data_IF_822481027125
#
_entry.id   IF_822481027125
#
_cell.length_a   1.000
_cell.length_b   1.000
_cell.length_c   1.000
_cell.angle_alpha   90.00
_cell.angle_beta   90.00
_cell.angle_gamma   90.00
#
_symmetry.space_group_name_H-M   'P 1'
#
loop_
_entity.id
_entity.type
_entity.pdbx_description
1 polymer ?
#
# COMPACT_ATOMS: atom_id res chain seq x y z
N UNK A 1 0.16 -5.32 -22.90
CA UNK A 1 0.86 -6.38 -23.05
C UNK A 1 2.16 -5.81 -23.27
N UNK A 2 2.83 -6.37 -22.57
CA UNK A 2 4.70 -6.35 -22.36
C UNK A 2 5.49 -6.60 -23.83
N UNK A 3 5.99 -5.99 -24.35
CA UNK A 3 7.11 -6.26 -25.55
C UNK A 3 7.91 -7.69 -25.27
N UNK A 4 8.37 -8.04 -26.12
CA UNK A 4 9.64 -9.40 -26.09
C UNK A 4 10.99 -8.97 -25.50
N UNK A 5 11.10 -7.64 -26.17
CA UNK A 5 12.63 -6.74 -25.14
C UNK A 5 11.96 -6.72 -23.61
N UNK A 6 11.00 -5.98 -23.47
CA UNK A 6 11.00 -5.78 -21.80
C UNK A 6 10.43 -7.00 -20.95
N UNK A 7 9.94 -8.48 -21.87
CA UNK A 7 9.85 -9.60 -21.12
C UNK A 7 11.77 -10.24 -20.76
N UNK A 8 12.46 -10.08 -22.01
CA UNK A 8 13.81 -10.18 -21.60
C UNK A 8 14.41 -9.43 -20.69
N UNK A 9 14.26 -8.30 -20.98
CA UNK A 9 15.02 -7.63 -20.28
C UNK A 9 14.98 -7.52 -18.53
N UNK A 10 13.72 -7.93 -17.94
CA UNK A 10 13.19 -8.38 -16.80
C UNK A 10 13.73 -9.39 -16.52
N UNK A 11 13.57 -10.49 -17.24
CA UNK A 11 14.15 -11.97 -16.78
C UNK A 11 15.38 -11.51 -16.57
N UNK A 12 16.76 -10.82 -17.29
CA UNK A 12 18.16 -10.70 -17.26
C UNK A 12 17.96 -9.98 -15.61
N UNK A 13 17.77 -9.29 -15.47
CA UNK A 13 17.66 -8.06 -14.36
C UNK A 13 16.97 -9.06 -13.07
N UNK A 14 16.18 -9.85 -12.85
CA UNK A 14 15.64 -10.52 -12.06
C UNK A 14 17.07 -11.89 -11.75
N UNK A 15 17.76 -12.74 -12.87
CA UNK A 15 18.52 -13.42 -12.66
C UNK A 15 19.85 -13.05 -12.17
N UNK A 16 19.94 -11.33 -12.19
CA UNK A 16 21.46 -10.52 -11.46
C UNK A 16 20.76 -10.43 -9.92
N UNK A 17 19.87 -10.17 -9.74
CA UNK A 17 19.11 -9.56 -8.71
C UNK A 17 19.09 -10.76 -6.81
N UNK A 18 19.29 -11.78 -7.21
CA UNK A 18 18.46 -13.19 -6.70
C UNK A 18 19.52 -13.53 -5.56
N UNK A 19 19.94 -12.68 -4.71
CA UNK A 19 20.60 -12.76 -3.41
C UNK A 19 20.57 -11.86 -2.84
N UNK A 20 19.23 -12.37 -1.77
CA UNK A 20 18.91 -11.43 -0.36
C UNK A 20 19.88 -11.24 0.69
N UNK A 21 20.24 -10.55 1.06
CA UNK A 21 21.37 -9.83 2.34
C UNK A 21 20.64 -9.96 3.27
N UNK A 22 21.45 -10.45 4.37
CA UNK A 22 21.10 -9.35 5.35
C UNK A 22 20.56 -8.24 5.62
N UNK A 23 21.26 -7.08 4.56
CA UNK A 23 20.96 -5.96 5.48
C UNK A 23 19.56 -5.33 4.54
N UNK A 24 19.29 -6.18 3.27
CA UNK A 24 18.10 -5.88 2.69
C UNK A 24 16.75 -6.34 3.52
N UNK A 25 17.40 -7.34 3.89
CA UNK A 25 16.03 -8.19 5.14
C UNK A 25 15.71 -7.15 6.02
N UNK A 26 16.50 -6.56 6.93
CA UNK A 26 16.24 -5.36 8.22
C UNK A 26 15.25 -4.28 7.64
N UNK A 27 16.00 -3.58 6.14
CA UNK A 27 15.22 -2.82 5.16
C UNK A 27 13.62 -2.91 5.59
N UNK A 28 13.30 -3.88 4.59
CA UNK A 28 12.05 -4.87 4.56
C UNK A 28 11.41 -4.54 5.46
N UNK A 29 11.76 -5.18 6.62
CA UNK A 29 11.15 -4.97 8.48
C UNK A 29 11.30 -3.62 8.70
N UNK A 30 11.94 -2.70 8.45
CA UNK A 30 11.52 -1.04 8.66
C UNK A 30 10.84 -0.86 7.75
N UNK A 31 10.59 -0.59 6.51
CA UNK A 31 9.42 -0.23 5.35
C UNK A 31 8.06 -0.57 6.24
N UNK A 32 7.80 -2.16 6.37
CA UNK A 32 6.81 -2.36 6.77
C UNK A 32 6.21 -1.96 8.27
N UNK A 33 6.65 -1.33 8.85
CA UNK A 33 6.47 -0.88 10.20
C UNK A 33 5.31 0.21 9.73
N UNK A 34 5.62 1.58 8.81
CA UNK A 34 4.63 2.78 8.05
C UNK A 34 3.44 1.55 7.93
N UNK A 35 3.42 0.62 6.92
CA UNK A 35 2.48 0.24 6.79
C UNK A 35 0.99 -0.53 7.16
N UNK A 36 2.18 -0.98 8.37
CA UNK A 36 1.24 -1.38 10.18
C UNK A 36 0.68 -0.54 10.39
N UNK A 37 1.28 0.80 10.86
CA UNK A 37 0.83 2.11 11.41
C UNK A 37 -0.41 2.33 10.79
N UNK A 38 -0.21 2.32 9.60
CA UNK A 38 -1.40 2.80 8.56
C UNK A 38 -2.69 1.69 8.64
N UNK A 39 -2.57 0.84 8.43
CA UNK A 39 -3.58 -0.35 8.63
C UNK A 39 -4.09 -0.17 10.15
N UNK A 40 -3.20 -0.41 11.09
CA UNK A 40 -3.92 0.66 12.45
C UNK A 40 -4.43 2.07 12.73
N UNK A 41 -4.16 2.82 11.99
CA UNK A 41 -5.19 4.07 11.93
C UNK A 41 -5.91 3.86 11.10
N UNK A 42 -5.74 3.33 10.18
CA UNK A 42 -7.58 2.96 8.97
C UNK A 42 -8.60 2.29 9.95
N UNK A 43 -8.07 1.23 11.03
CA UNK A 43 -8.63 0.84 11.75
C UNK A 43 -9.38 1.68 12.67
N UNK A 44 -8.72 2.55 13.58
CA UNK A 44 -8.90 3.82 14.69
C UNK A 44 -10.18 4.57 13.75
N UNK A 45 -9.71 4.82 12.90
CA UNK A 45 -10.37 5.74 11.80
C UNK A 45 -12.06 5.59 11.99
N UNK A 46 -11.63 3.82 11.27
CA UNK A 46 -13.35 3.06 11.34
C UNK A 46 -14.35 3.24 12.16
N UNK A 47 -13.57 3.22 13.70
CA UNK A 47 -14.53 3.09 14.90
C UNK A 47 -14.57 4.90 15.01
N UNK A 48 -13.87 5.19 14.61
CA UNK A 48 -14.21 7.40 15.12
C UNK A 48 -14.99 7.49 14.34
N UNK A 49 -15.48 6.98 12.82
CA UNK A 49 -16.13 7.84 12.36
C UNK A 49 -17.95 6.63 12.29
N UNK A 50 -17.76 5.97 13.48
CA UNK A 50 -18.75 5.04 13.27
C UNK A 50 -18.68 3.71 12.93
N UNK A 51 -18.00 3.21 11.78
CA UNK A 51 -18.25 2.17 10.92
C UNK A 51 -17.78 0.85 12.22
N UNK A 52 -18.80 1.00 13.33
CA UNK A 52 -18.40 -0.12 14.06
C UNK A 52 -18.42 -1.79 13.72
N UNK A 53 -19.05 -2.01 13.13
CA UNK A 53 -19.33 -3.39 12.58
C UNK A 53 -17.92 -4.11 11.89
N UNK A 54 -17.72 -2.72 11.10
CA UNK A 54 -15.91 -3.26 10.10
C UNK A 54 -14.81 -3.20 10.74
N UNK A 55 -15.08 -2.54 11.68
CA UNK A 55 -14.17 -2.09 12.81
C UNK A 55 -13.98 -3.69 13.60
N UNK A 56 -14.96 -4.25 14.17
CA UNK A 56 -15.11 -5.10 15.00
C UNK A 56 -14.67 -6.10 14.21
N UNK A 57 -15.39 -6.80 12.89
CA UNK A 57 -14.95 -7.35 11.93
C UNK A 57 -13.37 -7.95 11.93
N UNK A 58 -12.80 -6.37 10.80
CA UNK A 58 -11.56 -6.43 10.73
C UNK A 58 -10.26 -6.49 11.61
N UNK A 59 -10.84 -5.84 12.83
CA UNK A 59 -9.75 -5.84 14.24
C UNK A 59 -9.25 -7.72 14.72
N UNK A 60 -10.34 -8.50 14.41
CA UNK A 60 -10.50 -9.43 14.67
C UNK A 60 -8.85 -10.35 13.85
N UNK A 61 -8.81 -9.62 12.62
CA UNK A 61 -8.15 -10.20 11.35
C UNK A 61 -6.48 -9.71 11.70
N UNK A 62 -6.16 -8.62 12.07
CA UNK A 62 -5.67 -7.67 11.61
C UNK A 62 -4.62 -7.62 11.78
N UNK A 63 -3.92 -9.09 12.89
CA UNK A 63 -2.30 -9.63 12.47
C UNK A 63 -2.64 -10.19 11.26
N UNK A 64 -3.43 -10.77 10.64
CA UNK A 64 -3.15 -11.48 8.81
C UNK A 64 -3.12 -10.75 8.26
N UNK A 65 -3.69 -9.33 8.47
CA UNK A 65 -3.78 -8.09 7.21
C UNK A 65 -2.28 -7.66 7.19
N UNK A 66 -1.59 -7.42 8.59
CA UNK A 66 -0.33 -6.98 8.96
C UNK A 66 1.11 -8.17 8.12
N UNK A 67 0.64 -9.21 8.40
CA UNK A 67 1.17 -10.12 7.96
C UNK A 67 1.09 -9.93 6.56
N UNK A 68 0.25 -10.02 5.95
CA UNK A 68 -0.08 -10.50 4.66
C UNK A 68 0.95 -8.83 4.10
N UNK A 69 0.26 -7.12 4.57
CA UNK A 69 1.57 -6.35 4.11
C UNK A 69 2.63 -6.63 4.29
N UNK A 70 2.98 -7.36 5.37
CA UNK A 70 4.66 -7.44 5.53
C UNK A 70 5.76 -8.33 4.55
N UNK A 71 4.41 -9.28 4.09
CA UNK A 71 5.19 -10.20 2.73
C UNK A 71 5.21 -9.38 1.60
N UNK A 72 4.10 -8.78 1.16
CA UNK A 72 3.96 -8.22 0.07
C UNK A 72 5.91 -7.68 -0.27
N UNK A 73 6.30 -6.75 0.62
CA UNK A 73 7.77 -5.93 1.02
C UNK A 73 8.70 -7.20 0.61
N UNK A 74 8.79 -8.48 0.78
CA UNK A 74 9.48 -9.14 0.92
C UNK A 74 10.14 -9.53 -0.54
N UNK A 75 11.39 -9.80 -0.68
CA UNK A 75 12.30 -10.47 -1.49
C UNK A 75 11.67 -9.40 -2.87
N UNK A 76 12.03 -9.45 -4.60
CA UNK A 76 12.19 -9.32 -5.46
C UNK A 76 10.65 -8.39 -5.70
N UNK A 77 9.97 -8.60 -4.58
CA UNK A 77 8.49 -8.15 -5.09
C UNK A 77 8.26 -6.36 -4.78
N UNK A 78 9.10 -6.05 -4.28
CA UNK A 78 9.44 -4.23 -4.38
C UNK A 78 9.14 -3.71 -5.66
N UNK A 79 10.10 -4.57 -6.64
CA UNK A 79 10.43 -4.09 -8.14
C UNK A 79 9.04 -3.72 -9.12
N UNK A 80 7.88 -4.14 -8.02
CA UNK A 80 6.64 -4.16 -8.93
C UNK A 80 5.78 -2.80 -8.40
N UNK A 81 5.86 -2.32 -7.31
CA UNK A 81 5.45 -1.14 -6.44
C UNK A 81 5.31 -0.56 -7.14
N UNK A 82 5.86 -0.08 -8.19
CA UNK A 82 6.02 0.89 -9.11
C UNK A 82 4.76 1.59 -10.11
N UNK A 83 3.66 2.34 -9.78
CA UNK A 83 2.63 2.74 -10.85
C UNK A 83 2.79 4.21 -11.61
N UNK A 84 3.32 4.51 -12.67
CA UNK A 84 3.30 5.80 -12.93
C UNK A 84 1.80 6.66 -13.36
N UNK A 85 1.61 7.52 -12.68
CA UNK A 85 0.25 7.99 -12.91
C UNK A 85 -0.19 8.64 -13.98
N UNK A 86 0.76 8.92 -14.79
CA UNK A 86 0.03 9.07 -16.53
C UNK A 86 -0.17 8.22 -17.37
N UNK A 87 1.05 7.51 -17.71
CA UNK A 87 1.18 6.27 -18.13
C UNK A 87 0.86 4.91 -17.82
N UNK A 88 0.43 5.17 -16.87
CA UNK A 88 -0.62 3.54 -16.06
C UNK A 88 0.43 2.76 -16.65
N UNK A 89 1.95 2.81 -16.20
CA UNK A 89 2.43 1.69 -15.76
C UNK A 89 3.47 1.54 -14.81
N UNK A 90 4.58 0.02 -14.80
CA UNK A 90 5.39 0.18 -13.27
C UNK A 90 6.98 0.21 -14.41
N UNK A 91 7.81 -0.22 -13.60
CA UNK A 91 9.16 -0.39 -14.10
C UNK A 91 9.36 -1.27 -15.15
N UNK A 92 9.86 -0.78 -16.12
CA UNK A 92 10.25 -1.27 -17.30
C UNK A 92 10.65 -2.63 -17.40
N UNK A 93 10.27 -3.79 -17.80
CA UNK A 93 10.03 -5.17 -18.00
C UNK A 93 9.77 -5.53 -16.66
N UNK A 94 8.88 -5.14 -15.46
CA UNK A 94 8.48 -5.63 -14.67
C UNK A 94 6.49 -5.21 -14.63
N UNK A 95 6.22 -5.99 -13.44
CA UNK A 95 4.68 -5.63 -13.66
C UNK A 95 4.70 -4.20 -12.83
N UNK A 96 3.30 -4.08 -12.28
CA UNK A 96 2.93 -2.74 -11.23
C UNK A 96 2.38 -2.63 -10.47
N UNK A 97 1.96 -1.89 -9.53
CA UNK A 97 1.54 -2.06 -8.47
C UNK A 97 -0.19 -2.13 -8.45
N UNK A 98 -0.69 -1.57 -9.54
CA UNK A 98 -2.23 -2.04 -9.88
C UNK A 98 -2.12 -3.50 -10.42
N UNK A 99 -1.19 -4.21 -11.27
CA UNK A 99 -1.67 -5.49 -11.74
C UNK A 99 -1.47 -6.34 -10.49
N UNK A 100 -0.56 -5.99 -9.44
CA UNK A 100 -0.16 -6.75 -8.13
C UNK A 100 -1.19 -6.79 -7.36
N UNK A 101 -2.01 -5.41 -6.86
CA UNK A 101 -2.96 -5.06 -5.97
C UNK A 101 -4.00 -6.06 -6.86
N UNK A 102 -4.66 -5.70 -7.59
CA UNK A 102 -5.45 -6.89 -8.57
C UNK A 102 -5.58 -7.97 -8.08
N UNK A 103 -3.78 -8.62 -8.49
CA UNK A 103 -4.18 -9.99 -7.98
C UNK A 103 -4.22 -10.54 -6.56
N UNK A 104 -3.23 -9.40 -6.10
CA UNK A 104 -3.45 -9.94 -4.33
C UNK A 104 -5.04 -9.80 -3.89
N UNK A 105 -5.90 -8.96 -4.01
CA UNK A 105 -7.21 -8.52 -3.98
C UNK A 105 -8.14 -10.05 -4.23
N UNK A 106 -7.89 -10.23 -5.87
CA UNK A 106 -8.71 -11.62 -6.11
C UNK A 106 -8.13 -12.79 -5.22
N UNK A 107 -7.20 -12.94 -5.23
CA UNK A 107 -6.67 -14.20 -4.10
C UNK A 107 -7.52 -14.14 -2.56
N UNK A 108 -7.25 -12.57 -2.28
CA UNK A 108 -8.33 -12.60 -0.93
C UNK A 108 -9.51 -12.70 -1.40
N UNK A 109 -10.37 -12.36 -2.38
CA UNK A 109 -11.73 -13.01 -2.22
C UNK A 109 -11.63 -14.31 -2.70
N UNK A 110 -10.53 -15.13 -3.63
CA UNK A 110 -10.84 -16.67 -3.94
C UNK A 110 -10.68 -17.21 -2.55
N UNK A 111 -9.82 -16.89 -1.37
CA UNK A 111 -9.93 -17.39 -0.37
C UNK A 111 -10.88 -17.12 0.68
N UNK A 112 -11.29 -16.29 0.41
CA UNK A 112 -12.74 -15.93 1.16
C UNK A 112 -13.72 -17.36 0.47
N UNK A 113 -13.91 -17.15 -0.54
CA UNK A 113 -15.16 -17.96 -1.55
C UNK A 113 -15.33 -18.97 -0.85
N UNK A 114 -13.98 -19.57 -0.34
CA UNK A 114 -13.21 -21.06 0.49
C UNK A 114 -13.56 -21.01 1.64
N UNK A 115 -13.65 -19.85 2.49
CA UNK A 115 -13.90 -20.24 3.43
C UNK A 115 -12.66 -20.14 4.23
N UNK A 116 -11.43 -20.47 3.53
CA UNK A 116 -10.13 -19.49 4.32
C UNK A 116 -9.76 -18.12 4.76
N UNK A 117 -10.43 -17.46 5.92
CA UNK A 117 -10.63 -16.31 6.60
C UNK A 117 -9.50 -15.39 6.34
N UNK A 118 -8.49 -16.55 7.33
CA UNK A 118 -7.20 -15.89 7.87
C UNK A 118 -6.27 -15.99 6.38
N UNK A 119 -5.97 -16.69 5.21
CA UNK A 119 -5.48 -16.26 3.96
C UNK A 119 -6.31 -15.58 3.30
N UNK A 120 -7.24 -15.28 3.18
CA UNK A 120 -8.38 -14.74 2.73
C UNK A 120 -7.87 -13.00 3.08
N UNK A 121 -7.46 -12.84 4.82
CA UNK A 121 -7.46 -11.43 5.12
C UNK A 121 -5.52 -10.95 4.70
N UNK A 122 -5.04 -12.15 4.59
CA UNK A 122 -3.46 -11.57 4.67
C UNK A 122 -3.06 -11.42 2.93
N UNK A 123 -3.93 -11.95 2.29
CA UNK A 123 -4.18 -11.18 0.74
C UNK A 123 -4.57 -9.87 0.77
N UNK A 124 -5.78 -9.53 1.21
CA UNK A 124 -6.44 -8.46 1.70
C UNK A 124 -4.97 -7.43 1.79
N UNK A 125 -4.39 -8.00 3.15
CA UNK A 125 -2.92 -7.35 3.33
C UNK A 125 -2.45 -6.46 2.83
N UNK A 126 -1.99 -7.80 1.83
CA UNK A 126 -0.86 -7.41 0.66
C UNK A 126 -1.49 -6.69 -0.63
N UNK A 127 -3.02 -6.64 -0.72
CA UNK A 127 -3.47 -5.39 -1.27
C UNK A 127 -3.27 -3.59 -0.88
N UNK A 128 -3.17 -4.29 0.37
CA UNK A 128 -3.25 -2.58 1.63
C UNK A 128 -2.01 -2.40 0.80
N UNK A 129 -1.01 -2.78 1.01
CA UNK A 129 0.60 -2.70 1.01
C UNK A 129 0.88 -1.81 -0.18
N UNK A 130 0.33 -2.54 -1.68
CA UNK A 130 0.73 -1.89 -2.68
C UNK A 130 -0.54 -0.11 -2.71
N UNK A 131 -1.87 -0.17 -2.00
CA UNK A 131 -2.82 0.49 -2.02
C UNK A 131 -1.98 1.94 -1.67
N UNK A 132 -1.06 1.53 -0.70
CA UNK A 132 -0.61 2.85 0.71
C UNK A 132 0.80 2.99 -0.22
N UNK A 133 1.55 1.82 -1.14
CA UNK A 133 2.41 2.49 -1.72
C UNK A 133 2.65 3.42 -2.68
N UNK A 134 0.89 3.48 -3.48
CA UNK A 134 1.18 4.64 -4.50
C UNK A 134 0.50 5.91 -3.64
N UNK A 135 0.32 6.05 -3.08
CA UNK A 135 0.26 7.01 -2.05
C UNK A 135 1.22 7.94 -1.53
N UNK A 136 2.69 7.10 -2.13
CA UNK A 136 3.76 8.08 -1.75
C UNK A 136 4.31 8.68 -3.27
N UNK A 137 4.88 9.51 -3.39
CA UNK A 137 5.63 10.35 -4.95
C UNK A 137 6.34 9.28 -5.37
N UNK A 138 7.04 8.83 -5.07
CA UNK A 138 8.68 7.98 -5.21
C UNK A 138 7.87 6.58 -5.86
N UNK A 139 6.58 6.54 -5.64
CA UNK A 139 6.43 4.95 -6.55
C UNK A 139 5.58 5.51 -7.44
N UNK A 140 5.09 6.48 -7.72
CA UNK A 140 4.30 7.24 -8.84
C UNK A 140 4.98 7.81 -10.14
N UNK A 141 5.74 8.29 -9.53
CA UNK A 141 7.04 9.07 -10.42
C UNK A 141 8.43 8.57 -10.52
N UNK A 142 8.71 7.95 -11.59
CA UNK A 142 10.12 6.84 -11.96
C UNK A 142 10.95 8.17 -11.28
N UNK A 143 11.09 9.62 -11.95
CA UNK A 143 11.95 11.03 -11.36
C UNK A 143 12.73 11.26 -10.14
N UNK A 144 11.71 10.38 -8.99
CA UNK A 144 11.79 10.60 -8.35
C UNK A 144 12.75 9.34 -7.16
N UNK A 145 13.09 7.83 -7.98
CA UNK A 145 13.94 7.08 -7.25
C UNK A 145 15.35 7.01 -6.69
N UNK A 146 15.73 8.52 -6.72
CA UNK A 146 16.97 8.02 -6.17
C UNK A 146 16.99 8.53 -4.90
N UNK A 147 15.82 9.35 -4.26
CA UNK A 147 15.23 9.68 -2.90
C UNK A 147 14.26 8.98 -1.74
N UNK A 148 13.89 7.90 -2.50
CA UNK A 148 13.26 7.53 -1.58
C UNK A 148 13.22 6.66 -0.61
N UNK A 149 13.94 6.02 -0.14
CA UNK A 149 14.65 5.43 1.07
C UNK A 149 14.82 6.31 1.87
N UNK A 150 15.56 7.52 1.72
CA UNK A 150 15.87 8.84 2.78
C UNK A 150 14.73 9.36 3.13
N UNK A 151 13.38 9.42 2.48
CA UNK A 151 12.42 9.61 2.89
C UNK A 151 11.27 8.63 3.53
N UNK A 152 11.31 7.40 3.84
CA UNK A 152 10.49 6.34 4.03
C UNK A 152 11.48 6.34 5.56
N UNK A 153 12.73 6.14 5.53
CA UNK A 153 13.30 6.15 7.35
C UNK A 153 13.12 7.34 7.71
N UNK A 154 12.73 8.48 7.17
CA UNK A 154 12.76 9.54 8.27
C UNK A 154 11.10 9.71 8.88
N UNK A 155 10.23 8.99 7.51
CA UNK A 155 8.45 8.64 7.95
C UNK A 155 8.56 7.62 9.63
N UNK A 156 9.77 6.67 9.19
CA UNK A 156 10.02 5.74 10.26
C UNK A 156 10.49 6.52 11.20
N UNK A 157 11.33 7.28 11.49
CA UNK A 157 12.04 7.66 12.59
C UNK A 157 10.90 8.83 13.29
N UNK A 158 10.23 9.30 12.31
CA UNK A 158 9.00 10.33 13.03
C UNK A 158 7.99 9.48 13.81
N UNK A 159 7.51 8.10 13.13
CA UNK A 159 6.91 7.15 14.25
C UNK A 159 7.24 6.91 15.47
N UNK A 160 8.66 6.36 15.31
CA UNK A 160 9.20 5.66 16.55
C UNK A 160 9.57 6.51 17.25
N UNK A 161 10.09 7.73 17.31
CA UNK A 161 9.71 9.06 18.16
C UNK A 161 8.46 9.39 18.75
N UNK A 162 7.58 8.92 18.60
CA UNK A 162 5.96 9.17 19.06
C UNK A 162 4.96 10.11 18.12
N UNK A 163 5.87 10.46 16.80
CA UNK A 163 4.77 11.62 16.40
C UNK A 163 3.67 11.02 15.66
N UNK A 164 2.63 11.40 16.23
CA UNK A 164 1.06 10.89 15.24
C UNK A 164 0.70 11.54 14.22
N UNK A 165 0.11 10.80 13.15
CA UNK A 165 -0.11 11.42 11.84
C UNK A 165 -1.81 11.02 12.18
N UNK A 166 -2.10 11.78 12.70
CA UNK A 166 -3.48 11.59 12.87
C UNK A 166 -4.01 12.47 11.45
N UNK A 167 -5.51 12.11 11.12
CA UNK A 167 -6.24 12.44 9.91
C UNK A 167 -7.60 12.59 10.85
N UNK A 168 -8.48 13.73 10.53
CA UNK A 168 -9.91 14.16 10.93
C UNK A 168 -10.79 14.35 9.26
N UNK A 169 -9.63 13.74 8.03
CA UNK A 169 -10.59 13.64 6.97
C UNK A 169 -11.37 12.47 7.03
N UNK A 170 -12.55 12.72 5.86
CA UNK A 170 -13.57 11.51 5.96
C UNK A 170 -13.21 10.38 5.40
N UNK A 171 -13.35 9.07 5.35
CA UNK A 171 -13.04 8.02 4.64
C UNK A 171 -13.60 8.22 3.26
N UNK A 172 -12.50 7.69 2.55
CA UNK A 172 -12.58 7.43 0.76
C UNK A 172 -12.81 5.97 0.45
N UNK A 173 -14.09 5.74 -0.32
CA UNK A 173 -14.11 4.84 -0.91
C UNK A 173 -14.54 4.83 -2.46
N UNK A 174 -14.32 3.95 -3.16
CA UNK A 174 -13.78 3.86 -4.87
C UNK A 174 -14.51 2.86 -5.42
N UNK A 175 -15.02 2.65 -6.78
CA UNK A 175 -16.16 1.69 -7.21
C UNK A 175 -15.20 0.53 -7.32
N UNK A 176 -13.93 0.38 -7.15
CA UNK A 176 -13.24 -0.77 -7.58
C UNK A 176 -11.55 -0.34 -6.86
N UNK A 177 -11.04 -2.06 -6.79
CA UNK A 177 -9.75 -1.21 -6.45
C UNK A 177 -9.07 -0.69 -7.82
N UNK A 178 -9.21 -0.87 -9.09
CA UNK A 178 -8.00 0.12 -9.95
C UNK A 178 -8.52 1.49 -9.51
N UNK A 179 -9.28 2.37 -8.92
CA UNK A 179 -9.61 3.36 -8.73
C UNK A 179 -9.10 3.89 -7.37
N UNK A 180 -9.00 2.68 -6.64
CA UNK A 180 -8.11 3.69 -5.28
C UNK A 180 -6.51 3.70 -5.62
N UNK A 181 -6.05 2.81 -6.35
CA UNK A 181 -4.94 2.77 -7.55
C UNK A 181 -4.81 3.97 -7.74
N UNK A 182 -5.12 4.38 -9.01
CA UNK A 182 -5.27 5.51 -9.93
C UNK A 182 -4.96 6.67 -9.40
N UNK A 183 -6.55 6.94 -8.86
CA UNK A 183 -6.90 7.94 -7.57
C UNK A 183 -5.45 8.21 -6.51
N UNK A 184 -5.28 7.15 -6.01
CA UNK A 184 -4.09 7.73 -4.85
C UNK A 184 -2.95 7.79 -5.93
N UNK A 185 -2.61 7.34 -7.12
CA UNK A 185 -1.46 7.73 -7.43
C UNK A 185 -1.43 8.86 -8.12
N UNK A 186 -2.83 9.57 -8.86
CA UNK A 186 -3.01 10.73 -8.79
C UNK A 186 -2.78 11.98 -7.56
N UNK A 187 -3.07 11.73 -6.89
CA UNK A 187 -2.91 12.94 -5.19
C UNK A 187 -1.79 13.08 -5.38
N UNK A 188 -0.58 11.60 -5.34
CA UNK A 188 0.61 11.86 -4.78
C UNK A 188 1.43 12.10 -5.51
N UNK A 189 1.29 12.60 -7.20
CA UNK A 189 1.90 13.31 -7.68
C UNK A 189 1.23 15.08 -7.53
N UNK A 190 -0.04 15.27 -7.19
CA UNK A 190 -0.28 16.12 -7.35
C UNK A 190 0.58 16.91 -5.80
N UNK A 191 0.64 16.12 -4.85
CA UNK A 191 1.10 16.10 -3.73
C UNK A 191 2.80 16.77 -3.71
N UNK A 192 3.31 15.90 -4.68
CA UNK A 192 4.94 16.24 -4.50
C UNK A 192 4.83 17.59 -5.34
N UNK A 193 3.86 18.11 -6.92
CA UNK A 193 4.05 19.27 -7.04
C UNK A 193 3.48 20.43 -5.94
N UNK A 194 2.66 20.12 -5.10
CA UNK A 194 2.30 21.64 -4.22
C UNK A 194 3.58 21.74 -3.45
N UNK A 195 4.59 20.35 -2.74
CA UNK A 195 5.28 21.13 -1.77
C UNK A 195 6.95 21.00 -2.48
N UNK A 196 7.05 20.93 -4.05
CA UNK A 196 8.38 20.36 -4.42
C UNK A 196 9.22 22.06 -4.34
N UNK A 197 8.51 22.90 -3.84
CA UNK A 197 8.87 24.30 -4.10
C UNK A 197 9.70 24.69 -2.42
N UNK A 198 9.26 23.99 -1.89
CA UNK A 198 9.96 23.88 -0.27
C UNK A 198 11.19 23.53 -0.05
N UNK A 199 12.30 24.69 0.29
CA UNK A 199 13.54 24.74 0.06
C UNK A 199 14.37 23.74 1.07
N UNK A 200 13.70 24.05 2.71
CA UNK A 200 13.69 23.04 3.76
C UNK A 200 13.22 22.06 3.79
N UNK A 201 14.40 20.69 3.73
CA UNK A 201 14.58 19.10 3.40
C UNK A 201 13.27 18.64 4.80
N UNK A 202 13.87 19.19 6.17
CA UNK A 202 12.46 18.70 6.85
C UNK A 202 11.11 19.43 6.55
N UNK A 203 11.57 21.06 6.52
CA UNK A 203 9.35 21.22 6.44
C UNK A 203 8.59 20.07 4.99
N UNK A 204 9.93 20.20 3.85
CA UNK A 204 9.35 19.33 3.14
C UNK A 204 8.87 18.16 3.34
N UNK A 205 9.67 17.33 4.14
CA UNK A 205 9.44 15.79 4.37
C UNK A 205 7.86 15.59 5.26
N UNK A 206 8.09 16.89 6.26
CA UNK A 206 7.01 16.70 7.27
C UNK A 206 5.58 17.25 6.34
N UNK A 207 5.58 18.42 5.57
CA UNK A 207 4.33 18.02 4.73
C UNK A 207 3.68 17.71 3.57
N UNK A 208 4.63 16.45 3.13
CA UNK A 208 4.64 15.48 2.11
C UNK A 208 4.05 14.37 3.01
N UNK A 209 4.51 13.89 3.95
CA UNK A 209 4.07 12.75 4.55
C UNK A 209 2.56 13.28 5.26
N UNK A 210 2.77 14.41 5.87
CA UNK A 210 1.43 14.26 6.64
C UNK A 210 -0.03 14.00 5.60
N UNK A 211 0.52 14.86 4.61
CA UNK A 211 -0.58 14.50 3.02
C UNK A 211 -0.85 13.06 3.13
N UNK A 212 0.52 12.21 2.58
CA UNK A 212 0.30 10.87 1.68
C UNK A 212 -0.35 9.73 3.14
N UNK A 213 0.39 10.18 3.92
CA UNK A 213 -0.19 9.30 5.60
C UNK A 213 -1.63 9.22 5.51
N UNK A 214 -1.59 10.47 5.55
CA UNK A 214 -3.53 10.53 5.94
C UNK A 214 -4.53 10.35 4.69
N UNK A 215 -3.73 10.24 3.57
CA UNK A 215 -4.43 9.80 1.96
C UNK A 215 -4.66 8.22 2.40
N UNK A 216 -2.82 7.34 2.78
CA UNK A 216 -3.33 6.05 2.58
C UNK A 216 -4.32 5.39 3.79
N UNK A 217 -4.37 6.48 5.18
CA UNK A 217 -5.13 5.57 6.18
C UNK A 217 -7.04 5.78 5.46
N UNK A 218 -7.39 7.43 4.90
CA UNK A 218 -8.63 6.88 4.32
C UNK A 218 -8.90 5.79 3.15
N UNK A 219 -8.01 6.13 2.63
CA UNK A 219 -8.33 5.36 1.27
C UNK A 219 -8.20 3.81 2.17
N UNK A 220 -7.54 3.41 2.60
CA UNK A 220 -6.78 2.09 3.39
C UNK A 220 -8.52 1.80 4.12
N UNK A 221 -8.87 2.71 4.69
CA UNK A 221 -10.34 2.79 5.49
C UNK A 221 -11.30 2.49 4.74
N UNK A 222 -11.15 2.91 3.41
CA UNK A 222 -12.20 2.81 2.70
C UNK A 222 -12.38 1.35 1.96
N UNK A 223 -11.01 1.25 1.31
CA UNK A 223 -10.81 -0.51 0.83
C UNK A 223 -11.32 -1.78 1.91
N UNK A 224 -11.16 -1.45 3.14
CA UNK A 224 -11.72 -2.02 4.11
C UNK A 224 -13.08 -2.53 4.36
N UNK A 225 -13.56 -1.40 4.03
CA UNK A 225 -15.52 -1.33 4.39
C UNK A 225 -16.22 -2.03 3.21
N UNK A 226 -15.09 -1.71 1.60
CA UNK A 226 -15.81 -2.36 0.77
C UNK A 226 -15.21 -3.94 0.73
N UNK A 227 -14.18 -4.21 1.32
CA UNK A 227 -14.04 -5.75 2.11
C UNK A 227 -14.98 -6.30 2.86
N UNK A 228 -15.00 -6.13 4.36
CA UNK A 228 -16.19 -6.17 4.65
C UNK A 228 -17.42 -6.68 4.02
N UNK A 229 -17.91 -5.51 3.22
CA UNK A 229 -19.58 -5.47 2.39
C UNK A 229 -19.30 -7.04 2.18
N UNK A 230 -17.99 -7.23 1.32
CA UNK A 230 -18.05 -9.01 0.79
C UNK A 230 -18.24 -9.63 1.42
N UNK A 231 -17.14 -9.37 2.70
CA UNK A 231 -16.85 -10.37 3.99
C UNK A 231 -17.97 -11.30 4.80
N UNK A 232 -19.01 -10.18 4.76
CA UNK A 232 -20.15 -10.24 5.11
C UNK A 232 -21.31 -11.26 4.11
N UNK A 233 -21.02 -10.66 2.88
CA UNK A 233 -22.02 -11.09 2.04
C UNK A 233 -21.62 -12.69 1.77
N UNK A 234 -20.59 -12.95 1.65
CA UNK A 234 -20.02 -14.45 1.35
C UNK A 234 -20.28 -15.31 2.95
N UNK A 235 -20.22 -14.55 4.05
CA UNK A 235 -19.92 -15.57 5.05
C UNK A 235 -21.70 -16.02 5.78
N UNK A 236 -22.56 -14.91 5.19
CA UNK A 236 -24.08 -15.27 5.26
C UNK A 236 -24.61 -16.57 4.74
N UNK A 237 -23.65 -16.71 3.34
CA UNK A 237 -23.80 -17.91 2.70
C UNK A 237 -23.81 -19.33 3.32
N UNK A 238 -22.76 -19.44 4.42
CA UNK A 238 -22.54 -20.22 4.72
C UNK A 238 -23.06 -21.06 6.03
N UNK A 239 -23.65 -19.70 6.73
CA UNK A 239 -24.56 -20.06 7.79
C UNK A 239 -26.16 -20.28 7.22
#
# INVERSE_FOLDING_TARGET
MKTLMERAFGKTARGFMGAVNPIKKVIIKTQCITHKYINNKALQLLKNQGYMHEYRCLKNYITDINAGVTWADQDMKSINHFYHFNEKKGLYGFSNALEECRKYYRLSLKYLDLGELHKSMFYLGASCHLLQDVTVPQHVNNRLLKKHRDFELWIIKQILIGYNFETQRDIKRYKNIDEYIQKNALVANKVYFRYNGIRSKEEKYMNVACAIIEEAQVTTAGLMIDYCEKFDKTTSLFR
#
